data_IF_969513650092
#
_entry.id   IF_969513650092
#
_cell.length_a   1.000
_cell.length_b   1.000
_cell.length_c   1.000
_cell.angle_alpha   90.00
_cell.angle_beta   90.00
_cell.angle_gamma   90.00
#
_symmetry.space_group_name_H-M   'P 1'
#
loop_
_entity.id
_entity.type
_entity.pdbx_description
1 polymer ?
#
# COMPACT_ATOMS: atom_id res chain seq x y z
N UNK A 1 0.58 7.41 18.83
CA UNK A 1 1.50 7.09 18.61
C UNK A 1 2.75 6.31 19.35
N UNK A 2 3.09 5.21 19.40
CA UNK A 2 3.55 4.60 20.40
C UNK A 2 5.15 5.24 20.23
N UNK A 3 5.97 5.27 21.34
CA UNK A 3 7.69 5.66 21.62
C UNK A 3 8.36 4.52 20.83
N UNK A 4 7.62 3.57 20.37
CA UNK A 4 8.49 2.56 20.05
C UNK A 4 8.23 3.05 18.22
N UNK A 5 7.71 3.35 17.59
CA UNK A 5 7.60 4.10 16.62
C UNK A 5 8.33 4.61 15.69
N UNK A 6 9.56 3.71 15.66
CA UNK A 6 10.98 4.97 14.77
C UNK A 6 11.46 4.31 13.47
N UNK A 7 12.70 4.82 13.18
CA UNK A 7 13.49 4.52 12.06
C UNK A 7 13.26 3.19 11.92
N UNK A 8 13.97 2.28 11.19
CA UNK A 8 14.59 0.58 11.29
C UNK A 8 13.23 -0.20 11.15
N UNK A 9 12.11 -0.05 11.79
CA UNK A 9 11.18 -0.81 11.84
C UNK A 9 10.86 -1.59 10.08
N UNK A 10 10.85 -2.62 10.32
CA UNK A 10 10.73 -3.48 8.72
C UNK A 10 9.66 -4.92 9.16
N UNK A 11 9.26 -5.09 8.11
CA UNK A 11 8.54 -6.27 7.92
C UNK A 11 8.47 -6.90 6.41
N UNK A 12 8.14 -8.19 6.55
CA UNK A 12 8.02 -9.27 5.19
C UNK A 12 6.61 -9.62 4.91
N UNK A 13 5.81 -9.34 3.99
CA UNK A 13 4.61 -9.86 3.31
C UNK A 13 4.79 -10.64 2.25
N UNK A 14 4.27 -12.06 1.65
CA UNK A 14 4.26 -13.02 1.25
C UNK A 14 2.60 -12.92 0.83
N UNK A 15 2.77 -13.12 -0.29
CA UNK A 15 1.54 -13.26 -1.28
C UNK A 15 1.36 -13.76 -2.50
N UNK A 16 0.52 -15.13 -2.80
CA UNK A 16 0.42 -15.18 -4.42
C UNK A 16 -0.44 -15.11 -4.67
N UNK A 17 -0.49 -14.31 -5.47
CA UNK A 17 -1.18 -13.38 -6.94
C UNK A 17 -2.34 -14.44 -7.63
N UNK A 18 -3.36 -13.69 -6.99
CA UNK A 18 -4.51 -14.70 -7.63
C UNK A 18 -5.28 -14.11 -8.93
N UNK A 19 -5.52 -15.11 -9.90
CA UNK A 19 -6.04 -14.54 -11.21
C UNK A 19 -7.01 -12.93 -11.18
N UNK A 20 -7.62 -12.84 -10.02
CA UNK A 20 -8.55 -11.53 -9.93
C UNK A 20 -8.02 -10.38 -9.27
N UNK A 21 -6.56 -10.66 -9.85
CA UNK A 21 -5.57 -9.50 -9.00
C UNK A 21 -4.36 -9.06 -10.29
N UNK A 22 -5.34 -9.42 -11.35
CA UNK A 22 -4.32 -9.32 -12.28
C UNK A 22 -5.22 -8.42 -13.78
N UNK A 23 -4.26 -7.96 -14.43
CA UNK A 23 -5.05 -6.03 -15.31
C UNK A 23 -6.54 -6.27 -15.76
N UNK A 24 -6.72 -7.62 -16.30
CA UNK A 24 -8.04 -7.86 -17.12
C UNK A 24 -9.24 -7.41 -16.07
N UNK A 25 -8.58 -7.70 -14.75
CA UNK A 25 -9.74 -7.76 -13.75
C UNK A 25 -9.82 -6.32 -13.10
N UNK A 26 -8.72 -4.99 -12.79
CA UNK A 26 -9.23 -3.95 -12.40
C UNK A 26 -10.39 -3.06 -12.57
N UNK A 27 -10.26 -3.30 -13.71
CA UNK A 27 -11.99 -2.39 -14.25
C UNK A 27 -12.46 -3.22 -15.41
N UNK A 28 -13.63 -3.59 -14.92
CA UNK A 28 -14.40 -4.99 -15.65
C UNK A 28 -15.05 -3.73 -16.99
N UNK A 29 -15.22 -2.78 -17.12
CA UNK A 29 -15.97 -1.16 -17.41
C UNK A 29 -14.76 -1.22 -18.94
N UNK A 30 -13.22 -1.49 -18.82
CA UNK A 30 -12.49 -1.00 -19.24
C UNK A 30 -11.97 -1.72 -20.61
N UNK A 31 -12.05 -1.78 -21.75
CA UNK A 31 -12.28 -3.21 -22.69
C UNK A 31 -10.57 -3.38 -22.85
N UNK A 32 -9.93 -2.11 -23.17
CA UNK A 32 -7.96 -1.94 -22.82
C UNK A 32 -8.18 -2.77 -21.80
N UNK A 33 -7.88 -2.44 -20.68
CA UNK A 33 -7.55 -3.49 -19.42
C UNK A 33 -8.07 -5.00 -19.48
N UNK A 34 -9.53 -5.37 -20.08
CA UNK A 34 -10.12 -6.58 -20.27
C UNK A 34 -9.22 -7.55 -21.37
N UNK A 35 -8.29 -6.93 -22.50
CA UNK A 35 -7.44 -7.40 -23.26
C UNK A 35 -6.33 -7.64 -23.01
N UNK A 36 -6.07 -6.85 -21.90
CA UNK A 36 -4.21 -7.10 -21.43
C UNK A 36 -3.99 -8.35 -20.90
N UNK A 37 -2.69 -8.91 -20.98
CA UNK A 37 -2.18 -10.08 -20.03
C UNK A 37 -2.75 -10.44 -18.79
N UNK A 38 -2.68 -11.21 -18.21
CA UNK A 38 -3.52 -11.79 -17.16
C UNK A 38 -1.72 -11.51 -16.20
N UNK A 39 -1.29 -10.68 -16.22
CA UNK A 39 0.05 -10.30 -14.87
C UNK A 39 -0.49 -9.41 -14.27
N UNK A 40 0.30 -9.41 -12.93
CA UNK A 40 0.28 -8.92 -11.38
C UNK A 40 -0.29 -7.19 -11.94
N UNK A 41 -1.58 -6.71 -11.17
CA UNK A 41 -1.48 -4.93 -12.10
C UNK A 41 -0.93 -4.16 -11.13
N UNK A 42 -0.14 -3.26 -11.75
CA UNK A 42 0.39 -1.87 -10.93
C UNK A 42 -0.24 -1.43 -9.39
N UNK A 43 -1.22 -1.53 -9.70
CA UNK A 43 -2.24 -0.44 -8.65
C UNK A 43 -2.59 -1.60 -7.28
N UNK A 44 -2.45 -3.18 -7.49
CA UNK A 44 -2.36 -4.04 -7.04
C UNK A 44 -0.86 -4.36 -5.97
N UNK A 45 -0.11 -4.52 -6.96
CA UNK A 45 1.04 -4.21 -6.33
C UNK A 45 1.68 -2.70 -5.60
N UNK A 46 0.86 -2.02 -5.57
CA UNK A 46 1.70 -1.20 -5.11
C UNK A 46 0.44 -1.18 -3.40
N UNK A 47 -0.96 -1.86 -3.71
CA UNK A 47 -1.62 -1.95 -2.39
C UNK A 47 -1.22 -3.13 -1.78
N UNK A 48 -0.13 -3.96 -2.25
CA UNK A 48 0.19 -4.53 -1.28
C UNK A 48 1.71 -4.32 -0.44
N UNK A 49 2.07 -3.50 -1.64
CA UNK A 49 3.23 -2.62 -0.55
C UNK A 49 2.99 -1.76 0.48
N UNK A 50 1.53 -0.81 0.60
CA UNK A 50 0.86 -0.45 1.80
C UNK A 50 0.11 -1.54 2.63
N UNK A 51 -0.14 -2.44 2.40
CA UNK A 51 -0.44 -3.88 3.60
C UNK A 51 0.93 -3.98 4.19
N UNK A 52 1.73 -4.22 3.84
CA UNK A 52 3.49 -4.74 4.30
C UNK A 52 3.66 -3.53 5.60
N UNK A 53 3.36 -2.47 4.89
CA UNK A 53 3.54 -1.08 5.56
C UNK A 53 2.73 -0.83 7.05
N UNK A 54 1.37 -1.26 6.74
CA UNK A 54 0.48 -1.32 7.68
C UNK A 54 0.79 -2.56 8.46
N UNK A 55 0.86 -3.14 8.06
CA UNK A 55 1.21 -4.49 9.19
C UNK A 55 2.50 -4.35 9.88
N UNK A 56 3.80 -4.16 9.40
CA UNK A 56 4.71 -3.00 10.01
C UNK A 56 4.42 -2.01 11.00
N UNK A 57 3.34 -1.36 10.89
CA UNK A 57 3.16 0.28 11.85
C UNK A 57 2.11 -0.44 13.08
N UNK A 58 1.64 -1.81 12.82
CA UNK A 58 0.34 -2.24 13.67
C UNK A 58 0.72 -1.84 15.67
N UNK A 59 1.73 -2.78 15.80
CA UNK A 59 2.30 -2.77 17.12
C UNK A 59 3.10 -1.28 17.47
N UNK A 60 3.31 -0.58 17.04
CA UNK A 60 3.49 0.57 17.38
C UNK A 60 2.25 1.92 17.13
N UNK A 61 1.16 1.63 16.90
CA UNK A 61 0.11 2.76 16.93
C UNK A 61 -0.86 2.29 18.25
N UNK A 62 -1.42 3.53 18.38
CA UNK A 62 -2.39 3.30 19.97
C UNK A 62 -3.46 3.15 19.37
N UNK A 63 -4.56 2.22 20.48
CA UNK A 63 -6.20 2.09 20.06
C UNK A 63 -6.69 3.36 19.12
N UNK A 64 -7.82 3.26 18.23
CA UNK A 64 -8.06 4.71 17.68
C UNK A 64 -7.39 4.97 16.32
N UNK A 65 -5.71 5.01 16.39
CA UNK A 65 -5.06 5.81 15.45
C UNK A 65 -4.78 4.09 14.09
N UNK A 66 -4.66 4.97 13.35
CA UNK A 66 -4.55 4.14 11.83
C UNK A 66 -3.67 4.91 11.11
N UNK A 67 -3.16 4.46 9.68
CA UNK A 67 -2.15 5.19 8.86
C UNK A 67 -3.35 5.37 7.76
N UNK A 68 -2.78 6.80 6.81
CA UNK A 68 -3.30 6.67 5.18
C UNK A 68 -2.05 6.70 4.49
N UNK A 69 -2.35 6.20 3.41
CA UNK A 69 -1.18 6.12 2.37
C UNK A 69 -1.13 7.74 1.54
N UNK A 70 0.09 8.41 1.20
CA UNK A 70 -0.06 9.95 1.26
C UNK A 70 0.92 10.26 -0.06
N UNK A 71 2.25 9.10 -0.34
CA UNK A 71 2.95 9.49 -1.57
C UNK A 71 3.35 7.88 -1.73
N UNK A 72 2.95 7.67 -3.48
CA UNK A 72 3.98 6.49 -3.91
C UNK A 72 5.13 6.86 -5.24
N UNK A 73 6.03 6.58 -5.10
CA UNK A 73 7.37 6.71 -5.69
C UNK A 73 7.85 5.49 -5.77
N UNK A 74 6.97 4.34 -6.68
CA UNK A 74 7.41 2.60 -7.11
C UNK A 74 7.94 2.67 -8.52
N UNK A 75 8.68 1.92 -9.15
CA UNK A 75 8.88 1.31 -10.19
C UNK A 75 8.07 -0.17 -10.15
N UNK A 76 7.75 -0.25 -11.25
CA UNK A 76 6.93 -1.88 -11.63
C UNK A 76 7.83 -2.24 -12.88
N UNK A 77 8.72 -2.86 -12.60
CA UNK A 77 9.71 -3.69 -13.46
C UNK A 77 9.91 -4.67 -14.23
N UNK A 78 8.97 -6.22 -13.87
CA UNK A 78 8.92 -7.09 -14.38
C UNK A 78 7.45 -7.39 -14.29
N UNK A 79 7.13 -8.33 -15.18
CA UNK A 79 5.67 -8.69 -14.94
C UNK A 79 5.68 -10.49 -14.45
N UNK A 80 4.68 -10.41 -13.51
CA UNK A 80 3.91 -11.44 -12.56
C UNK A 80 3.11 -12.24 -12.76
N UNK A 81 2.73 -13.26 -13.25
CA UNK A 81 1.75 -14.55 -13.99
C UNK A 81 1.35 -14.90 -12.54
N UNK A 82 -0.33 -15.23 -12.47
CA UNK A 82 -0.74 -15.62 -11.31
C UNK A 82 -0.62 -16.86 -11.03
N UNK A 83 -0.42 -17.10 -9.71
CA UNK A 83 0.15 -18.01 -9.20
C UNK A 83 1.70 -18.12 -8.87
N UNK A 84 2.61 -17.20 -9.14
CA UNK A 84 3.64 -16.90 -8.05
C UNK A 84 3.25 -16.26 -6.83
N UNK A 85 4.21 -16.23 -6.28
CA UNK A 85 4.32 -15.88 -4.48
C UNK A 85 5.32 -14.55 -4.78
N UNK A 86 4.64 -13.74 -4.81
CA UNK A 86 4.92 -11.96 -4.53
C UNK A 86 6.00 -11.84 -2.87
N UNK A 87 6.57 -11.44 -2.68
CA UNK A 87 7.63 -11.10 -1.26
C UNK A 87 7.78 -9.69 -1.27
N UNK A 88 7.20 -8.76 -0.44
CA UNK A 88 7.12 -7.44 -0.12
C UNK A 88 7.90 -7.09 0.93
N UNK A 89 9.07 -6.54 1.04
CA UNK A 89 9.87 -5.69 2.33
C UNK A 89 9.40 -4.49 2.49
N UNK A 90 9.76 -3.72 3.90
CA UNK A 90 9.00 -2.69 3.63
C UNK A 90 10.23 -2.14 4.83
N UNK A 91 10.80 -0.99 4.90
CA UNK A 91 11.53 -0.32 6.22
C UNK A 91 11.03 1.02 6.53
N UNK A 92 10.83 1.20 7.34
CA UNK A 92 10.31 2.39 8.29
C UNK A 92 11.93 3.44 7.92
N UNK A 93 12.29 4.43 7.39
CA UNK A 93 13.10 5.33 6.73
C UNK A 93 13.19 6.53 7.66
N UNK A 94 12.07 7.26 7.56
CA UNK A 94 11.73 8.70 8.29
C UNK A 94 10.68 8.66 9.35
N UNK A 95 10.51 9.44 10.24
CA UNK A 95 9.72 9.92 11.26
C UNK A 95 9.63 11.12 10.95
N UNK A 96 8.80 12.00 10.79
CA UNK A 96 8.51 13.31 10.94
C UNK A 96 6.60 13.43 11.62
N UNK A 97 6.90 13.47 12.65
CA UNK A 97 5.41 14.10 13.71
C UNK A 97 4.72 12.96 12.67
N UNK A 98 3.42 12.85 12.59
CA UNK A 98 2.73 11.78 12.14
C UNK A 98 2.96 11.15 10.62
N UNK A 99 3.71 12.40 9.75
CA UNK A 99 4.51 11.70 8.51
C UNK A 99 5.44 10.96 8.55
N UNK A 100 5.53 9.51 7.58
CA UNK A 100 6.62 8.56 7.64
C UNK A 100 6.54 8.17 6.43
N UNK A 101 7.95 7.93 6.44
CA UNK A 101 8.40 7.37 4.70
C UNK A 101 9.08 6.21 5.28
N UNK A 102 8.67 4.88 3.99
CA UNK A 102 9.03 3.92 4.09
C UNK A 102 9.69 3.73 2.60
N UNK A 103 10.87 2.75 2.95
CA UNK A 103 11.39 2.04 1.54
C UNK A 103 10.46 0.49 1.21
N UNK A 104 10.61 0.32 -0.02
CA UNK A 104 9.74 -0.40 -0.44
C UNK A 104 10.13 -1.47 -1.36
N UNK A 105 10.26 -2.60 -1.58
CA UNK A 105 10.67 -3.70 -2.43
C UNK A 105 9.51 -4.97 -2.92
N UNK A 106 9.47 -5.13 -3.59
CA UNK A 106 8.85 -7.00 -4.32
C UNK A 106 9.26 -7.47 -5.29
N UNK A 107 9.34 -8.74 -4.51
CA UNK A 107 9.89 -9.65 -5.89
C UNK A 107 9.12 -10.79 -5.87
N UNK A 108 9.16 -11.88 -7.07
CA UNK A 108 8.44 -12.80 -7.35
C UNK A 108 8.45 -13.99 -7.62
N UNK A 109 9.91 -13.99 -6.93
CA UNK A 109 11.24 -15.31 -6.59
C UNK A 109 11.76 -15.46 -7.87
N UNK A 110 11.56 -14.95 -9.01
CA UNK A 110 12.42 -14.53 -10.29
C UNK A 110 12.87 -13.15 -10.43
N UNK A 111 11.94 -12.20 -9.61
CA UNK A 111 12.48 -10.93 -10.55
C UNK A 111 12.71 -10.21 -9.40
N UNK A 112 13.38 -8.61 -9.54
CA UNK A 112 12.66 -7.35 -8.49
C UNK A 112 11.13 -7.16 -9.66
N UNK A 113 10.32 -7.08 -8.82
CA UNK A 113 9.56 -6.82 -10.03
C UNK A 113 8.93 -5.20 -9.76
N UNK A 114 9.47 -4.25 -8.59
CA UNK A 114 9.10 -2.86 -8.37
C UNK A 114 9.92 -2.74 -7.04
N UNK A 115 10.23 -0.95 -6.64
CA UNK A 115 10.61 -0.43 -5.70
C UNK A 115 10.78 0.88 -5.33
N UNK A 116 10.92 1.44 -4.08
CA UNK A 116 10.75 2.72 -4.34
C UNK A 116 10.64 3.29 -2.94
N UNK A 117 9.91 4.45 -3.33
CA UNK A 117 9.46 4.95 -1.21
C UNK A 117 7.91 5.09 -1.72
N UNK A 118 7.15 5.24 -0.35
CA UNK A 118 6.11 4.84 0.25
C UNK A 118 6.23 5.96 1.51
N UNK A 119 5.11 7.00 1.16
CA UNK A 119 4.46 7.97 2.58
C UNK A 119 3.32 7.05 3.22
N UNK A 120 3.32 7.76 4.47
CA UNK A 120 2.16 7.41 5.62
C UNK A 120 1.67 8.53 6.00
N UNK A 121 0.58 8.20 6.69
CA UNK A 121 0.97 9.51 7.96
C UNK A 121 -0.08 8.96 8.52
N UNK A 122 -0.05 8.97 9.92
CA UNK A 122 -0.26 8.08 11.13
C UNK A 122 -2.06 9.06 11.54
N UNK A 123 -2.78 8.84 11.78
CA UNK A 123 -4.29 9.31 11.95
C UNK A 123 -5.24 9.15 13.19
N UNK A 124 -5.91 9.47 13.77
CA UNK A 124 -6.82 9.03 14.85
C UNK A 124 -8.61 8.86 13.87
N UNK A 125 -8.70 7.99 14.03
CA UNK A 125 -10.04 7.62 13.04
C UNK A 125 -11.16 8.23 13.65
N UNK A 126 -11.57 9.11 14.78
CA UNK A 126 -12.46 9.54 14.76
C UNK A 126 -12.31 11.20 14.43
N UNK A 127 -11.32 11.90 14.37
CA UNK A 127 -10.82 13.26 13.53
C UNK A 127 -11.30 12.96 12.27
N UNK A 128 -9.92 11.58 11.56
CA UNK A 128 -10.13 11.81 10.40
C UNK A 128 -11.91 11.35 9.72
N UNK A 129 -12.40 10.39 10.15
CA UNK A 129 -13.70 10.48 9.92
C UNK A 129 -14.80 11.81 9.84
N UNK A 130 -14.26 12.50 10.92
CA UNK A 130 -15.41 13.56 10.90
C UNK A 130 -14.47 15.13 9.59
N UNK A 131 -14.02 14.73 9.76
CA UNK A 131 -13.19 15.36 8.15
C UNK A 131 -13.41 15.10 7.14
N UNK A 132 -13.94 13.56 6.79
CA UNK A 132 -14.55 12.89 5.73
C UNK A 132 -16.08 13.46 5.68
N UNK A 133 -16.55 13.54 6.64
CA UNK A 133 -18.08 13.90 6.74
C UNK A 133 -18.42 15.21 6.42
N UNK A 134 -17.36 16.08 7.24
CA UNK A 134 -17.54 17.62 6.76
C UNK A 134 -17.41 18.04 5.19
N UNK A 135 -16.96 16.98 4.88
CA UNK A 135 -16.24 17.27 2.98
C UNK A 135 -17.06 16.42 2.83
N UNK A 136 -18.07 15.57 2.76
CA UNK A 136 -19.16 14.83 2.16
C UNK A 136 -20.27 16.09 2.34
N UNK A 137 -20.54 16.67 3.60
CA UNK A 137 -21.36 17.90 4.06
C UNK A 137 -21.23 18.97 2.79
N UNK A 138 -19.83 19.00 2.70
CA UNK A 138 -19.80 21.16 1.95
C UNK A 138 -19.83 20.35 0.63
N UNK A 139 -19.65 19.18 -0.51
CA UNK A 139 -19.39 18.83 -1.45
C UNK A 139 -21.67 18.40 -1.90
N UNK A 140 -22.05 18.05 -0.84
CA UNK A 140 -23.22 17.90 -1.48
C UNK A 140 -24.50 18.61 -0.56
N UNK A 141 -23.84 19.42 -0.23
CA UNK A 141 -25.05 20.24 0.43
C UNK A 141 -25.76 19.68 1.81
N UNK A 142 -25.46 18.56 2.33
CA UNK A 142 -26.63 18.49 3.36
C UNK A 142 -25.68 18.15 4.58
#
# INVERSE_FOLDING_TARGET
>A
MRPSLTPGISHTLRYTVPRDKTVPFIYPENPDFNEMPEIFATGYMVALMEWCCTDALKPHLEPGEGSLGTMIDVTHEAATPPGLTVTVNCRLEQVDGRKLLFAVEAHDGHDLIGKGRHGRAVVRWDRFNQRVAEKVAKVTGR
#
